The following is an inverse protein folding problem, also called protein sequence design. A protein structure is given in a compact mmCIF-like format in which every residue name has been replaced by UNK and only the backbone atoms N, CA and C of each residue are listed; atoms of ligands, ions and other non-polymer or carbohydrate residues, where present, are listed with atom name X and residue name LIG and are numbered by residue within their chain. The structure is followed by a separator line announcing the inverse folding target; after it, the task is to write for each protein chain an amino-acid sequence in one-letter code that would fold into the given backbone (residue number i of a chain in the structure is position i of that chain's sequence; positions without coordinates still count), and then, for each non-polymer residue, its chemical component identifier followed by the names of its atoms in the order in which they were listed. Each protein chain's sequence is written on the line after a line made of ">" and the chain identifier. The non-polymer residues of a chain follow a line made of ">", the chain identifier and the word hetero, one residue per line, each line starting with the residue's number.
data_IF_978920554715
#
_entry.id   IF_978920554715
#
_cell.length_a   1.000
_cell.length_b   1.000
_cell.length_c   1.000
_cell.angle_alpha   90.00
_cell.angle_beta   90.00
_cell.angle_gamma   90.00
#
_symmetry.space_group_name_H-M   'P 1'
#
loop_
_entity.id
_entity.type
_entity.pdbx_description
1 polymer ?
#
# COMPACT_ATOMS: atom_id res chain seq x y z
N UNK A 1 12.01 17.52 4.75
CA UNK A 1 12.66 16.74 3.69
C UNK A 1 11.11 16.08 3.10
N UNK A 2 11.52 15.40 2.13
CA UNK A 2 10.45 15.23 0.65
C UNK A 2 9.25 13.96 1.35
N UNK A 3 8.30 13.92 1.22
CA UNK A 3 7.13 13.34 1.58
C UNK A 3 6.53 12.51 0.62
N UNK A 4 6.28 11.61 0.76
CA UNK A 4 5.09 10.79 -0.18
C UNK A 4 4.44 9.94 0.13
N UNK A 5 3.06 9.42 -0.41
CA UNK A 5 1.84 8.71 -0.24
C UNK A 5 2.46 7.31 -0.49
N UNK A 6 2.01 6.35 -0.39
CA UNK A 6 2.27 5.40 -0.28
C UNK A 6 1.14 4.41 -0.37
N UNK A 7 -0.20 4.00 -1.31
CA UNK A 7 -1.31 3.44 -1.27
C UNK A 7 -1.46 1.66 -1.53
N UNK A 8 -1.17 0.72 -0.76
CA UNK A 8 -0.67 -0.46 -1.31
C UNK A 8 -2.00 -1.60 -1.74
N UNK A 9 -2.23 -2.06 -2.82
CA UNK A 9 -3.41 -3.05 -3.07
C UNK A 9 -4.64 -2.52 -2.89
N UNK A 10 -5.28 -1.28 -2.86
CA UNK A 10 -6.63 -0.71 -3.32
C UNK A 10 -6.51 -0.96 -5.23
N UNK A 11 -6.90 -2.05 -5.36
CA UNK A 11 -7.56 -2.56 -6.89
C UNK A 11 -8.58 -3.42 -6.62
N UNK A 12 -9.22 -3.11 -7.43
CA UNK A 12 -10.66 -4.00 -8.31
C UNK A 12 -10.70 -5.39 -7.71
N UNK A 13 -9.66 -5.68 -7.65
CA UNK A 13 -9.96 -7.79 -7.74
C UNK A 13 -10.15 -7.95 -6.32
N UNK A 14 -9.67 -6.78 -4.98
CA UNK A 14 -9.29 -6.77 -3.68
C UNK A 14 -10.22 -5.75 -3.51
N UNK A 15 -11.13 -4.90 -3.87
CA UNK A 15 -12.44 -4.29 -2.99
C UNK A 15 -13.22 -4.72 -4.00
N UNK A 16 -13.76 -5.48 -4.63
CA UNK A 16 -14.71 -5.99 -5.18
C UNK A 16 -14.97 -7.51 -4.36
N UNK A 17 -13.83 -8.30 -3.72
CA UNK A 17 -13.92 -9.11 -3.09
C UNK A 17 -13.95 -9.31 -2.01
N UNK A 18 -13.70 -8.37 -1.13
CA UNK A 18 -13.09 -8.09 0.36
C UNK A 18 -13.76 -6.73 0.82
N UNK A 19 -14.91 -6.91 1.65
CA UNK A 19 -15.56 -5.83 1.67
C UNK A 19 -14.65 -4.72 2.95
N UNK A 20 -13.82 -5.18 3.65
CA UNK A 20 -12.84 -4.69 4.47
C UNK A 20 -12.01 -3.88 3.57
N UNK A 21 -11.85 -4.41 2.50
CA UNK A 21 -10.68 -3.63 1.17
C UNK A 21 -11.65 -2.44 1.07
N UNK A 22 -12.83 -2.51 0.41
CA UNK A 22 -13.83 -1.46 0.19
C UNK A 22 -14.18 -0.01 0.67
N UNK A 23 -13.77 -0.34 2.04
CA UNK A 23 -14.05 0.69 3.25
C UNK A 23 -13.19 1.51 3.29
N UNK A 24 -11.47 0.92 3.03
CA UNK A 24 -10.54 1.94 2.74
C UNK A 24 -10.80 3.17 1.72
N UNK A 25 -11.34 2.62 0.44
CA UNK A 25 -10.94 3.76 -0.52
C UNK A 25 -11.84 4.89 -0.36
N UNK A 26 -13.10 5.49 0.54
CA UNK A 26 -13.57 6.87 0.62
C UNK A 26 -12.12 7.75 1.36
N UNK A 27 -11.52 7.12 2.33
CA UNK A 27 -10.81 8.28 3.02
C UNK A 27 -9.82 8.46 2.42
N UNK A 28 -8.90 7.47 1.71
CA UNK A 28 -7.97 7.66 0.96
C UNK A 28 -8.32 8.72 -0.45
N UNK A 29 -8.98 8.39 -0.82
CA UNK A 29 -10.08 9.25 -2.04
C UNK A 29 -9.89 10.77 -1.73
N UNK A 30 -10.52 11.26 -0.76
CA UNK A 30 -10.20 12.29 -0.13
C UNK A 30 -9.24 13.08 0.09
N UNK A 31 -8.33 11.99 0.61
CA UNK A 31 -7.11 12.83 0.80
C UNK A 31 -6.29 13.32 -0.41
N UNK A 32 -5.99 12.20 -1.47
CA UNK A 32 -5.25 12.32 -2.46
C UNK A 32 -5.48 13.88 -3.29
N UNK A 33 -6.52 14.83 -3.74
CA UNK A 33 -6.59 15.64 -3.82
C UNK A 33 -5.29 16.76 -2.96
N UNK A 34 -5.51 16.61 -2.02
CA UNK A 34 -4.57 17.39 -0.84
C UNK A 34 -3.89 17.15 -0.07
N UNK A 35 -3.18 15.88 -0.79
CA UNK A 35 -1.64 15.17 -0.56
C UNK A 35 -0.98 15.47 -2.31
N UNK A 36 -1.66 15.63 -2.96
CA UNK A 36 -1.10 16.00 -4.57
C UNK A 36 -1.03 17.65 -4.59
N UNK A 37 -1.84 18.29 -3.45
CA UNK A 37 -1.58 19.89 -3.72
C UNK A 37 -0.58 20.25 -2.93
N UNK A 38 -0.17 19.40 -1.79
CA UNK A 38 1.16 19.63 -0.95
C UNK A 38 2.19 19.29 -1.25
N UNK A 39 2.22 18.99 -2.49
CA UNK A 39 3.47 18.26 -3.24
C UNK A 39 4.22 17.09 -2.79
N UNK A 40 3.19 16.11 -2.19
CA UNK A 40 3.36 14.79 -1.72
C UNK A 40 3.37 14.17 -3.48
N UNK A 41 4.34 13.31 -3.02
CA UNK A 41 4.45 11.76 -4.11
C UNK A 41 3.77 10.92 -3.98
N UNK A 42 2.24 10.82 -4.78
CA UNK A 42 1.41 9.63 -4.79
C UNK A 42 1.81 8.42 -5.49
N UNK A 43 2.86 7.27 -4.67
CA UNK A 43 2.43 5.94 -5.25
C UNK A 43 1.56 5.05 -4.83
N UNK A 44 0.97 4.66 -6.01
CA UNK A 44 -0.33 3.65 -5.50
C UNK A 44 0.62 2.43 -6.32
N UNK A 45 0.20 1.22 -5.72
CA UNK A 45 0.86 -0.20 -5.43
C UNK A 45 0.17 -1.47 -5.64
N UNK A 46 -0.04 -2.05 -6.58
CA UNK A 46 -0.74 -3.12 -7.00
C UNK A 46 0.22 -4.33 -7.08
N UNK A 47 -0.76 -5.59 -6.94
CA UNK A 47 -0.06 -6.87 -6.99
C UNK A 47 -1.01 -7.38 -8.08
N UNK A 48 0.24 -8.15 -8.97
CA UNK A 48 -0.18 -8.95 -9.86
C UNK A 48 0.74 -10.15 -10.07
N UNK A 49 0.36 -11.45 -10.22
CA UNK A 49 0.97 -12.80 -11.26
C UNK A 49 1.13 -12.54 -12.48
N UNK A 50 2.39 -12.78 -12.54
CA UNK A 50 2.15 -13.29 -14.44
C UNK A 50 1.39 -14.44 -14.49
N UNK A 51 0.37 -14.34 -15.94
CA UNK A 51 -0.29 -15.76 -16.46
C UNK A 51 0.38 -16.92 -16.46
N UNK A 52 1.94 -17.12 -16.79
CA UNK A 52 2.40 -18.10 -16.63
C UNK A 52 2.67 -18.43 -15.43
N UNK A 53 2.94 -18.13 -14.07
CA UNK A 53 2.80 -18.18 -12.89
C UNK A 53 4.55 -18.41 -12.53
N UNK A 54 5.48 -17.81 -13.48
CA UNK A 54 6.68 -17.89 -13.21
C UNK A 54 7.52 -17.45 -12.06
N UNK A 55 6.41 -15.92 -11.14
CA UNK A 55 6.60 -15.80 -10.24
C UNK A 55 5.70 -16.52 -8.98
N UNK A 56 5.47 -17.16 -9.26
CA UNK A 56 4.24 -18.29 -7.78
C UNK A 56 4.99 -18.88 -7.34
N UNK A 57 5.64 -18.73 -5.85
CA UNK A 57 6.69 -20.03 -5.41
C UNK A 57 5.62 -21.39 -5.22
N UNK A 58 6.40 -22.19 -5.58
CA UNK A 58 5.44 -23.43 -5.99
C UNK A 58 4.98 -24.62 -4.39
N UNK A 59 5.99 -23.94 -3.85
CA UNK A 59 5.10 -24.26 -1.90
C UNK A 59 5.08 -23.40 -1.45
N UNK A 60 4.26 -22.22 -1.92
CA UNK A 60 3.71 -21.49 -0.59
C UNK A 60 2.22 -21.40 -0.91
N UNK A 61 0.99 -21.90 -0.19
CA UNK A 61 -0.11 -21.63 0.06
C UNK A 61 -0.65 -20.55 0.05
N UNK A 62 0.04 -19.32 0.70
CA UNK A 62 -0.76 -18.19 0.45
C UNK A 62 -0.87 -17.49 -1.12
N UNK A 63 0.76 -17.03 -1.60
CA UNK A 63 0.59 -17.39 -2.93
C UNK A 63 -0.01 -18.08 -4.00
N UNK A 64 -0.20 -19.27 -3.62
CA UNK A 64 -1.07 -20.06 -4.39
C UNK A 64 -2.55 -20.27 -4.52
N UNK A 65 -2.78 -19.63 -3.16
CA UNK A 65 -4.63 -18.86 -2.99
C UNK A 65 -4.78 -17.68 -3.69
N UNK A 66 -3.80 -16.73 -3.90
CA UNK A 66 -3.99 -15.35 -4.80
C UNK A 66 -4.32 -15.42 -6.29
N UNK A 67 -3.08 -16.74 -6.63
CA UNK A 67 -3.04 -17.18 -8.00
C UNK A 67 -4.03 -17.85 -8.63
N UNK A 68 -4.70 -18.85 -7.25
CA UNK A 68 -5.85 -19.72 -8.13
C UNK A 68 -7.08 -18.78 -7.83
N UNK A 69 -7.44 -17.91 -7.10
CA UNK A 69 -8.49 -16.60 -7.34
C UNK A 69 -8.78 -16.23 -8.48
N UNK A 70 -7.62 -16.29 -9.76
CA UNK A 70 -8.19 -15.67 -10.69
C UNK A 70 -7.89 -14.61 -11.06
N UNK A 71 -8.83 -13.36 -11.71
CA UNK A 71 -8.38 -12.10 -12.20
C UNK A 71 -8.54 -11.46 -11.45
N UNK A 72 -8.69 -11.30 -9.96
CA UNK A 72 -8.00 -10.82 -8.48
C UNK A 72 -6.54 -10.16 -9.01
N UNK A 73 -5.86 -11.13 -8.89
CA UNK A 73 -4.28 -11.39 -8.90
C UNK A 73 -3.74 -11.35 -9.99
N UNK A 74 -4.04 -11.42 -11.64
CA UNK A 74 -3.27 -11.87 -12.63
C UNK A 74 -3.31 -10.39 -13.38
N UNK A 75 -1.91 -10.22 -13.68
CA UNK A 75 -1.22 -8.73 -14.30
C UNK A 75 -2.05 -8.46 -15.73
N UNK A 76 -2.15 -9.08 -16.40
CA UNK A 76 -2.84 -9.02 -17.67
C UNK A 76 -4.72 -8.95 -17.22
N UNK A 77 -5.13 -9.11 -16.17
CA UNK A 77 -6.22 -8.87 -15.85
C UNK A 77 -7.16 -7.41 -15.31
N UNK A 78 -8.11 -7.25 -15.40
CA UNK A 78 -8.80 -5.47 -14.93
C UNK A 78 -8.16 -5.94 -13.67
N UNK A 79 -8.29 -7.12 -12.75
CA UNK A 79 -8.06 -7.19 -11.31
C UNK A 79 -7.16 -5.84 -10.56
N UNK A 80 -5.76 -6.26 -11.39
CA UNK A 80 -4.78 -4.92 -10.78
C UNK A 80 -4.83 -3.17 -11.21
N UNK A 81 -6.24 -3.01 -11.82
CA UNK A 81 -6.52 -1.83 -11.66
C UNK A 81 -7.00 -0.92 -10.86
N UNK A 82 -6.18 0.09 -10.50
CA UNK A 82 -5.90 1.04 -8.87
C UNK A 82 -7.83 1.18 -8.98
N UNK A 83 -8.78 1.36 -7.87
CA UNK A 83 -9.75 1.64 -7.44
C UNK A 83 -9.88 2.93 -6.82
N UNK A 84 -8.98 3.40 -7.26
CA UNK A 84 -8.93 5.10 -6.52
C UNK A 84 -8.34 6.12 -7.99
N UNK A 85 -9.08 7.22 -7.85
CA UNK A 85 -8.48 8.46 -8.97
C UNK A 85 -7.35 8.46 -8.98
N UNK A 86 -6.50 7.84 -10.12
CA UNK A 86 -5.25 7.95 -10.83
C UNK A 86 -5.03 8.95 -11.23
N UNK A 87 -4.19 9.98 -11.08
CA UNK A 87 -3.77 11.33 -12.04
C UNK A 87 -2.41 11.10 -12.70
N UNK A 88 -2.00 11.91 -13.77
CA UNK A 88 -1.29 11.18 -14.64
C UNK A 88 -0.01 11.75 -14.26
N UNK A 89 0.24 12.28 -12.93
CA UNK A 89 1.52 12.64 -12.22
C UNK A 89 1.99 11.73 -11.20
N UNK A 90 1.13 10.72 -10.87
CA UNK A 90 1.13 9.73 -9.76
C UNK A 90 1.96 8.53 -10.40
N UNK A 91 2.74 7.47 -9.27
CA UNK A 91 3.26 6.63 -10.36
C UNK A 91 2.57 5.53 -9.46
N UNK A 92 3.00 4.40 -10.45
CA UNK A 92 2.05 3.37 -10.25
C UNK A 92 3.28 2.10 -10.19
N UNK A 93 3.14 1.54 -9.36
CA UNK A 93 4.17 0.12 -8.94
C UNK A 93 3.73 -1.08 -8.64
N UNK A 94 3.87 -2.00 -9.66
CA UNK A 94 3.29 -3.74 -9.53
C UNK A 94 4.58 -4.14 -9.02
N UNK A 95 3.48 -4.95 -7.99
CA UNK A 95 4.17 -5.92 -6.75
C UNK A 95 3.62 -7.36 -7.24
N UNK A 96 4.90 -8.22 -6.21
CA UNK A 96 4.38 -9.41 -6.65
C UNK A 96 4.82 -10.53 -5.12
N UNK A 97 4.96 -9.40 -4.15
CA UNK A 97 5.14 -9.97 -2.76
C UNK A 97 4.57 -8.84 -1.91
N UNK A 98 4.64 -9.33 -0.32
CA UNK A 98 3.84 -8.80 0.67
C UNK A 98 4.20 -6.84 0.26
N UNK A 99 6.13 -6.66 1.05
CA UNK A 99 6.12 -5.30 1.04
C UNK A 99 6.10 -4.84 -0.74
N UNK A 100 5.59 -3.56 -1.15
CA UNK A 100 5.66 -2.53 -1.58
C UNK A 100 7.41 -2.23 -2.34
N UNK A 101 8.57 -2.84 -1.57
CA UNK A 101 9.40 -2.48 -2.33
C UNK A 101 10.23 -3.92 -2.80
N UNK A 102 9.48 -4.87 -2.10
CA UNK A 102 10.26 -6.79 -2.73
C UNK A 102 10.46 -6.95 -4.15
N UNK A 103 11.42 -6.66 -4.69
CA UNK A 103 11.37 -6.85 -6.17
C UNK A 103 10.60 -6.10 -7.18
N UNK A 104 10.45 -4.46 -6.58
CA UNK A 104 9.97 -3.37 -7.52
C UNK A 104 11.45 -2.47 -7.62
N UNK A 105 10.32 -1.40 -8.37
CA UNK A 105 11.25 0.03 -8.62
C UNK A 105 10.66 0.98 -7.88
N UNK A 106 10.30 0.63 -6.99
CA UNK A 106 9.80 1.68 -5.45
C UNK A 106 11.02 2.25 -5.02
N UNK A 107 11.81 1.48 -4.70
CA UNK A 107 13.15 2.39 -4.06
C UNK A 107 13.62 3.33 -5.01
N UNK A 108 14.00 2.66 -5.97
CA UNK A 108 14.76 3.75 -7.48
C UNK A 108 13.78 5.04 -7.64
N UNK A 109 12.46 5.40 -7.55
CA UNK A 109 11.18 5.72 -8.18
C UNK A 109 11.78 6.63 -6.58
N UNK A 110 11.43 6.74 -5.20
CA UNK A 110 11.27 7.16 -4.38
C UNK A 110 12.72 8.01 -3.90
N UNK A 111 13.75 7.46 -4.05
CA UNK A 111 15.56 7.76 -4.01
C UNK A 111 15.68 8.94 -5.33
N UNK A 112 14.80 9.07 -6.24
CA UNK A 112 15.38 9.37 -6.90
C UNK A 112 14.36 11.12 -7.02
N UNK A 113 13.31 11.36 -6.22
CA UNK A 113 12.40 12.37 -5.83
C UNK A 113 13.14 12.23 -4.34
N UNK A 114 13.87 11.95 -3.63
CA UNK A 114 14.57 12.29 -2.55
C UNK A 114 13.72 12.35 -1.26
N UNK A 115 12.85 11.71 -1.26
CA UNK A 115 11.80 11.21 -0.40
C UNK A 115 12.61 10.55 0.54
N UNK A 116 12.40 10.75 1.63
CA UNK A 116 12.72 10.37 3.47
C UNK A 116 11.72 10.60 4.06
N UNK A 117 10.25 10.16 3.88
CA UNK A 117 9.28 10.57 4.82
C UNK A 117 8.28 9.88 3.76
N UNK A 118 7.50 8.52 4.64
CA UNK A 118 6.43 7.92 4.04
C UNK A 118 5.24 7.69 4.79
N UNK A 119 3.95 8.18 4.14
CA UNK A 119 2.85 8.07 4.73
C UNK A 119 1.93 6.64 4.22
N UNK A 120 1.69 5.57 4.88
CA UNK A 120 1.30 4.09 4.35
C UNK A 120 -0.24 4.34 4.40
N UNK A 121 -0.99 3.49 3.45
CA UNK A 121 -2.42 3.38 3.37
C UNK A 121 -2.51 2.33 2.40
N UNK A 122 -3.20 1.70 2.79
CA UNK A 122 -3.79 0.48 1.64
C UNK A 122 -4.26 -0.77 2.90
N UNK A 123 -4.14 -2.13 2.06
CA UNK A 123 -4.93 -3.77 2.73
C UNK A 123 -3.86 -4.18 1.90
N UNK A 124 -3.60 -5.41 3.12
CA UNK A 124 -4.48 -6.04 4.49
C UNK A 124 -3.10 -5.21 5.05
N UNK A 125 -4.03 -4.73 6.46
CA UNK A 125 -2.48 -3.55 7.46
C UNK A 125 -1.71 -5.17 8.03
N UNK A 126 -2.31 -6.11 8.62
CA UNK A 126 -1.09 -6.90 8.62
C UNK A 126 -0.35 -7.97 8.10
N UNK A 127 -0.36 -7.47 6.39
CA UNK A 127 -0.06 -7.70 5.46
C UNK A 127 1.15 -6.86 4.72
N UNK A 128 0.07 -6.49 3.92
CA UNK A 128 0.93 -5.38 2.96
C UNK A 128 1.37 -3.94 3.38
N UNK A 129 0.90 -3.31 3.82
CA UNK A 129 0.91 -2.03 4.92
C UNK A 129 2.33 -2.51 6.20
N UNK A 130 1.89 -3.89 7.00
CA UNK A 130 2.99 -4.06 7.63
C UNK A 130 4.60 -4.50 7.13
N UNK A 131 4.57 -5.29 6.42
CA UNK A 131 5.72 -5.75 5.38
C UNK A 131 6.28 -4.65 4.52
N UNK A 132 5.38 -3.73 4.29
CA UNK A 132 6.00 -2.34 3.61
C UNK A 132 6.29 -1.22 4.84
N UNK A 133 6.24 -1.28 5.82
CA UNK A 133 6.32 -0.79 7.01
C UNK A 133 7.69 -1.12 7.34
N UNK A 134 8.02 -2.36 7.52
CA UNK A 134 9.42 -2.63 7.99
C UNK A 134 10.53 -2.45 7.07
N UNK A 135 10.10 -2.97 5.71
CA UNK A 135 11.16 -2.72 4.81
C UNK A 135 11.46 -1.51 4.23
N UNK A 136 10.51 -0.19 4.45
CA UNK A 136 10.83 1.02 4.68
C UNK A 136 11.64 1.49 6.35
N UNK A 137 11.30 0.97 7.24
CA UNK A 137 11.89 1.19 8.55
C UNK A 137 13.90 0.60 8.13
N UNK A 138 13.94 -0.33 7.91
CA UNK A 138 15.46 -1.04 7.47
C UNK A 138 16.14 -0.05 6.54
N UNK A 139 15.29 0.84 5.61
CA UNK A 139 15.92 1.79 4.82
C UNK A 139 16.02 2.99 5.02
N UNK A 140 15.51 3.51 6.32
CA UNK A 140 15.82 4.61 6.88
C UNK A 140 14.93 5.59 6.85
N UNK A 141 13.72 5.67 6.03
CA UNK A 141 12.59 5.59 6.33
C UNK A 141 11.29 6.67 7.42
N UNK A 142 11.41 7.78 7.68
CA UNK A 142 10.17 7.81 8.69
C UNK A 142 9.09 7.59 8.46
N UNK A 143 8.49 7.03 8.77
CA UNK A 143 6.88 6.12 9.15
C UNK A 143 5.59 6.99 9.38
N UNK A 144 4.28 7.05 8.61
CA UNK A 144 3.43 7.76 9.22
C UNK A 144 2.23 6.25 8.55
N UNK A 145 1.17 5.84 9.91
CA UNK A 145 0.31 4.82 9.14
C UNK A 145 -0.84 5.55 9.17
N UNK A 146 -1.80 5.44 8.41
CA UNK A 146 -2.99 6.12 8.14
C UNK A 146 -3.83 5.03 8.62
N UNK A 147 -5.18 5.10 9.75
CA UNK A 147 -5.41 4.19 10.20
C UNK A 147 -6.45 4.04 9.56
N UNK A 148 -7.50 4.89 9.11
CA UNK A 148 -8.92 4.62 8.47
C UNK A 148 -8.63 4.43 6.91
N UNK A 149 -7.27 4.92 6.42
CA UNK A 149 -6.62 4.32 4.78
C UNK A 149 -5.99 2.78 5.06
N UNK A 150 -6.55 2.11 6.04
CA UNK A 150 -5.82 0.49 6.10
C UNK A 150 -6.77 -0.01 6.41
N UNK A 151 -7.08 -1.12 6.64
CA UNK A 151 -7.88 -2.17 7.20
C UNK A 151 -7.50 -3.96 6.67
N UNK A 152 -8.07 -4.70 7.95
CA UNK A 152 -7.94 -5.97 7.83
C UNK A 152 -9.16 -7.01 7.76
N UNK A 153 -8.89 -8.05 7.39
CA UNK A 153 -10.15 -9.04 7.56
C UNK A 153 -10.70 -9.40 8.71
N UNK A 154 -9.58 -9.00 10.22
CA UNK A 154 -9.99 -9.34 11.31
C UNK A 154 -9.46 -7.68 11.93
N UNK A 155 -10.56 -6.97 12.54
CA UNK A 155 -10.80 -6.14 13.12
C UNK A 155 -9.97 -5.91 13.94
N UNK A 156 -9.59 -6.94 14.79
CA UNK A 156 -8.58 -7.14 16.50
C UNK A 156 -7.47 -6.93 15.58
N UNK A 157 -7.33 -7.77 14.81
CA UNK A 157 -5.91 -7.81 14.21
C UNK A 157 -5.24 -6.39 13.51
N UNK A 158 -6.26 -5.61 13.11
CA UNK A 158 -6.24 -3.90 12.77
C UNK A 158 -5.63 -3.56 13.74
N UNK A 159 -6.90 -3.53 15.12
CA UNK A 159 -6.42 -2.41 15.54
C UNK A 159 -4.99 -2.81 16.62
N UNK A 160 -4.74 -4.14 16.82
CA UNK A 160 -4.04 -4.16 17.31
C UNK A 160 -2.49 -4.04 16.98
N UNK A 161 -2.70 -4.02 15.58
CA UNK A 161 -1.51 -2.74 15.00
C UNK A 161 -1.49 -2.14 14.84
N UNK A 162 -2.50 -1.03 15.38
CA UNK A 162 -2.68 0.33 14.78
C UNK A 162 -2.32 0.70 16.06
N UNK A 163 -2.34 0.12 17.33
CA UNK A 163 -2.57 0.76 18.73
C UNK A 163 -1.40 0.01 19.27
N UNK A 164 -0.94 -0.91 19.03
CA UNK A 164 0.27 -1.55 19.79
C UNK A 164 1.67 -1.84 18.87
N UNK A 165 1.23 -2.52 17.59
CA UNK A 165 2.55 -3.05 16.98
C UNK A 165 2.86 -1.85 16.21
N UNK A 166 2.41 -0.62 15.43
CA UNK A 166 3.29 0.32 14.71
C UNK A 166 3.86 1.31 15.44
N UNK A 167 3.29 1.91 16.27
CA UNK A 167 3.82 2.66 17.76
C UNK A 167 4.58 1.95 18.44
N UNK A 168 4.95 0.85 18.57
CA UNK A 168 6.25 0.33 19.60
C UNK A 168 7.00 0.15 18.67
N UNK A 169 6.90 0.64 17.28
CA UNK A 169 7.85 0.53 16.17
C UNK A 169 8.79 1.76 15.91
N UNK A 170 8.16 3.04 17.15
CA UNK A 170 8.15 4.46 16.28
C UNK A 170 7.74 4.88 14.88
N UNK A 171 6.63 4.30 14.79
CA UNK A 171 5.64 4.37 13.91
C UNK A 171 4.78 5.12 13.77
N UNK A 172 4.81 6.15 13.67
CA UNK A 172 3.45 7.50 13.99
C UNK A 172 2.16 6.53 13.31
N UNK A 173 1.44 6.68 14.23
CA UNK A 173 -0.24 6.54 13.39
C UNK A 173 -0.95 7.77 13.91
N UNK A 174 -1.82 7.95 12.35
CA UNK A 174 -2.49 9.24 12.24
C UNK A 174 -3.72 8.69 11.33
N UNK A 175 -5.25 9.55 11.18
CA UNK A 175 -5.91 9.53 10.19
C UNK A 175 -5.73 9.90 8.99
N UNK A 176 -6.03 9.65 7.76
CA UNK A 176 -6.03 10.11 6.64
C UNK A 176 -6.10 11.49 6.65
N UNK A 177 -7.66 11.93 7.45
CA UNK A 177 -7.59 13.71 7.81
C UNK A 177 -6.80 14.43 8.43
N UNK A 178 -6.43 13.99 9.71
CA UNK A 178 -5.06 14.58 10.34
C UNK A 178 -3.71 14.47 9.11
N UNK A 179 -3.31 13.87 8.77
CA UNK A 179 -2.71 13.43 8.48
C UNK A 179 -1.97 14.88 7.29
N UNK A 180 -1.00 15.36 7.35
CA UNK A 180 -0.16 16.35 6.60
C UNK A 180 1.58 16.15 5.96
N UNK A 181 1.31 16.18 4.56
CA UNK A 181 3.27 16.08 4.60
C UNK A 181 3.70 16.81 4.93
N UNK A 182 5.07 16.77 5.03
CA UNK A 182 5.86 17.57 5.53
C UNK A 182 6.71 18.02 4.62
N UNK A 183 6.77 19.22 5.14
CA UNK A 183 7.05 20.70 4.04
C UNK A 183 8.66 20.53 3.74
N UNK A 184 9.07 20.25 2.63
CA UNK A 184 10.87 20.38 2.54
C UNK A 184 11.52 21.31 2.62
#
# INVERSE_FOLDING_TARGET
>A
MRTALIVGDVQRGITGSYPFAARVVPPIAELLPRARAAGALIVFVHFGFRANGADLPADNPLYRSFYDAGNAFHEESDGPEIDLPVAAEDVVVLKRRASAFAGTDLDLVLRARGIGTLAIAGVATSAMVAATCYDAADRGYRLTVLRDGCGDGDAAVHDFFMDTVFPSRGIEVTSCADWRPERG
#
